data_IF_349019216035
#
_entry.id   IF_349019216035
#
_cell.length_a   1.000
_cell.length_b   1.000
_cell.length_c   1.000
_cell.angle_alpha   90.00
_cell.angle_beta   90.00
_cell.angle_gamma   90.00
#
_symmetry.space_group_name_H-M   'P 1'
#
loop_
_entity.id
_entity.type
_entity.pdbx_description
1 polymer ?
#
# COMPACT_ATOMS: atom_id res chain seq x y z
N UNK A 1 -36.32 -22.91 -18.38
CA UNK A 1 -35.41 -22.07 -17.78
C UNK A 1 -33.79 -23.07 -17.84
N UNK A 2 -33.35 -22.54 -18.91
CA UNK A 2 -31.74 -23.55 -18.78
C UNK A 2 -31.06 -22.80 -17.60
N UNK A 3 -30.91 -23.10 -16.67
CA UNK A 3 -29.73 -22.42 -15.49
C UNK A 3 -28.65 -22.46 -16.23
N UNK A 4 -28.24 -20.85 -16.73
CA UNK A 4 -26.87 -20.86 -17.19
C UNK A 4 -25.77 -20.81 -16.76
N UNK A 5 -25.21 -22.03 -15.96
CA UNK A 5 -24.38 -22.19 -15.23
C UNK A 5 -22.75 -22.31 -16.21
N UNK A 6 -22.26 -21.17 -15.88
CA UNK A 6 -20.52 -21.35 -16.31
C UNK A 6 -19.77 -22.33 -15.52
N UNK A 7 -19.20 -23.08 -16.55
CA UNK A 7 -18.26 -23.85 -16.21
C UNK A 7 -17.25 -24.07 -16.65
N UNK A 8 -15.99 -24.53 -16.49
CA UNK A 8 -14.86 -24.44 -16.82
C UNK A 8 -14.49 -26.19 -16.85
N UNK A 9 -14.21 -26.67 -18.20
CA UNK A 9 -14.20 -28.22 -18.53
C UNK A 9 -12.85 -28.27 -18.70
N UNK A 10 -12.28 -29.50 -17.85
CA UNK A 10 -10.61 -29.57 -17.98
C UNK A 10 -10.97 -31.14 -18.09
N UNK A 11 -10.14 -30.98 -19.48
CA UNK A 11 -10.36 -32.47 -20.19
C UNK A 11 -8.74 -32.80 -20.65
N UNK A 12 -8.11 -33.99 -20.30
CA UNK A 12 -7.02 -35.27 -20.11
C UNK A 12 -7.42 -36.23 -21.73
N UNK A 13 -6.69 -35.76 -22.42
CA UNK A 13 -6.61 -37.34 -23.37
C UNK A 13 -6.38 -38.84 -22.86
N UNK A 14 -6.67 -39.77 -23.05
CA UNK A 14 -6.41 -40.66 -22.55
C UNK A 14 -5.69 -41.63 -24.08
N UNK A 15 -4.57 -41.70 -23.80
CA UNK A 15 -3.23 -41.98 -24.81
C UNK A 15 -2.88 -43.64 -24.42
N UNK A 16 -3.23 -44.62 -25.80
CA UNK A 16 -2.41 -45.65 -25.76
C UNK A 16 -0.85 -45.69 -26.21
N UNK A 17 -0.30 -46.57 -25.25
CA UNK A 17 1.18 -46.86 -25.53
C UNK A 17 1.86 -46.79 -26.91
N UNK A 18 0.97 -46.81 -27.91
CA UNK A 18 0.96 -46.37 -29.46
C UNK A 18 1.57 -44.91 -29.69
N UNK A 19 0.71 -44.09 -28.76
CA UNK A 19 0.67 -42.59 -28.82
C UNK A 19 -0.95 -42.45 -29.19
N UNK A 20 -1.94 -43.03 -29.64
CA UNK A 20 -2.93 -43.21 -30.18
C UNK A 20 -3.98 -42.64 -29.07
N UNK A 21 -5.01 -41.42 -29.57
CA UNK A 21 -5.65 -41.14 -28.14
C UNK A 21 -7.12 -41.77 -28.61
N UNK A 22 -7.94 -42.61 -27.93
CA UNK A 22 -8.75 -43.31 -27.55
C UNK A 22 -10.24 -42.90 -26.58
N UNK A 23 -9.70 -41.98 -26.08
CA UNK A 23 -10.55 -41.00 -25.33
C UNK A 23 -10.34 -39.79 -24.52
N UNK A 24 -11.26 -39.54 -23.94
CA UNK A 24 -10.80 -38.12 -23.16
C UNK A 24 -11.94 -38.24 -21.84
N UNK A 25 -10.61 -37.64 -20.90
CA UNK A 25 -11.36 -37.86 -19.22
C UNK A 25 -11.89 -36.66 -19.23
N UNK A 26 -12.79 -36.25 -19.09
CA UNK A 26 -13.03 -34.37 -18.97
C UNK A 26 -14.15 -34.09 -17.30
N UNK A 27 -13.57 -33.19 -16.91
CA UNK A 27 -14.01 -32.98 -14.99
C UNK A 27 -14.50 -31.27 -15.78
N UNK A 28 -16.05 -31.08 -15.07
CA UNK A 28 -16.46 -29.36 -15.47
C UNK A 28 -16.66 -29.24 -13.63
N UNK A 29 -16.17 -27.84 -14.10
CA UNK A 29 -15.73 -27.30 -12.33
C UNK A 29 -16.36 -26.11 -12.34
N UNK A 30 -17.85 -25.91 -11.90
CA UNK A 30 -18.57 -24.75 -11.85
C UNK A 30 -18.01 -23.41 -11.51
N UNK A 31 -18.11 -22.48 -12.14
CA UNK A 31 -17.26 -21.17 -11.43
C UNK A 31 -17.24 -20.67 -10.50
N UNK A 32 -19.13 -21.02 -9.76
CA UNK A 32 -19.46 -20.44 -8.64
C UNK A 32 -18.98 -21.60 -7.20
N UNK A 33 -18.10 -22.57 -7.70
CA UNK A 33 -17.39 -23.65 -6.95
C UNK A 33 -16.16 -22.82 -6.83
N UNK A 34 -15.49 -22.48 -7.92
CA UNK A 34 -13.90 -21.68 -8.02
C UNK A 34 -14.10 -20.28 -7.29
N UNK A 35 -14.97 -19.62 -7.73
CA UNK A 35 -15.24 -18.48 -6.90
C UNK A 35 -15.14 -18.31 -4.91
N UNK A 36 -16.13 -19.64 -4.67
CA UNK A 36 -15.97 -19.72 -3.15
C UNK A 36 -14.61 -20.38 -2.49
N UNK A 37 -13.92 -21.07 -3.64
CA UNK A 37 -12.59 -21.36 -3.45
C UNK A 37 -11.35 -20.19 -3.43
N UNK A 38 -12.08 -19.18 -3.57
CA UNK A 38 -10.82 -17.91 -3.92
C UNK A 38 -11.19 -17.37 -2.49
N UNK A 39 -9.66 -16.59 -1.55
CA UNK A 39 -10.40 -16.24 0.14
C UNK A 39 -10.50 -14.84 -0.84
N UNK A 40 -11.86 -14.96 -0.67
CA UNK A 40 -12.17 -13.30 -0.40
C UNK A 40 -12.01 -12.41 0.61
N UNK A 41 -11.97 -12.75 2.13
CA UNK A 41 -11.40 -12.03 2.96
C UNK A 41 -9.95 -11.20 3.54
N UNK A 42 -9.13 -11.64 3.17
CA UNK A 42 -7.69 -11.61 3.24
C UNK A 42 -7.58 -10.46 2.90
N UNK A 43 -7.49 -10.30 1.40
CA UNK A 43 -7.52 -8.65 0.89
C UNK A 43 -8.24 -7.81 1.14
N UNK A 44 -9.39 -8.09 1.74
CA UNK A 44 -10.61 -6.87 2.42
C UNK A 44 -9.97 -6.26 3.35
N UNK A 45 -9.16 -6.48 4.15
CA UNK A 45 -9.06 -5.90 5.10
C UNK A 45 -8.59 -4.57 5.20
N UNK A 46 -9.37 -3.80 4.71
CA UNK A 46 -9.20 -2.12 4.71
C UNK A 46 -8.95 -1.67 3.26
N UNK A 47 -8.67 -2.49 2.38
CA UNK A 47 -9.22 -2.79 0.41
C UNK A 47 -9.65 -3.49 -0.16
N UNK A 48 -10.35 -2.94 -0.91
CA UNK A 48 -11.35 -2.98 -2.25
C UNK A 48 -10.26 -4.35 -2.92
N UNK A 49 -9.55 -5.46 -2.16
CA UNK A 49 -8.65 -6.50 -3.27
C UNK A 49 -9.43 -7.70 -4.08
N UNK A 50 -9.07 -7.87 -4.61
CA UNK A 50 -9.74 -9.22 -5.13
C UNK A 50 -8.65 -10.23 -5.76
N UNK A 51 -9.16 -11.46 -5.62
CA UNK A 51 -8.33 -12.34 -6.14
C UNK A 51 -9.07 -12.96 -7.32
N UNK A 52 -8.02 -13.09 -8.20
CA UNK A 52 -8.34 -13.10 -9.93
C UNK A 52 -7.76 -14.53 -10.36
N UNK A 53 -7.83 -15.64 -10.78
CA UNK A 53 -8.10 -16.80 -11.64
C UNK A 53 -7.84 -16.81 -13.11
N UNK A 54 -6.83 -16.74 -13.78
CA UNK A 54 -6.75 -16.70 -15.47
C UNK A 54 -5.72 -17.59 -15.80
N UNK A 55 -5.60 -17.46 -16.92
CA UNK A 55 -4.52 -18.05 -17.88
C UNK A 55 -3.89 -17.21 -18.70
N UNK A 56 -2.08 -17.51 -18.95
CA UNK A 56 -1.89 -16.50 -19.50
C UNK A 56 -0.64 -17.14 -20.39
N UNK A 57 -1.12 -16.95 -22.14
CA UNK A 57 -0.06 -18.02 -22.99
C UNK A 57 1.35 -17.39 -22.77
N UNK A 58 2.23 -18.38 -22.75
CA UNK A 58 3.63 -18.38 -22.67
C UNK A 58 4.31 -17.27 -22.32
N UNK A 59 4.35 -16.62 -21.14
CA UNK A 59 5.24 -15.46 -20.97
C UNK A 59 5.87 -15.29 -19.63
N UNK A 60 7.45 -15.12 -19.61
CA UNK A 60 8.65 -14.91 -18.77
C UNK A 60 7.86 -14.40 -17.24
N UNK A 61 6.98 -15.02 -16.49
CA UNK A 61 6.77 -14.49 -14.75
C UNK A 61 8.15 -13.30 -14.43
N UNK A 62 7.83 -12.39 -14.49
CA UNK A 62 8.27 -11.37 -13.83
C UNK A 62 9.68 -10.34 -14.78
N UNK A 63 9.74 -10.48 -15.97
CA UNK A 63 10.53 -9.75 -17.04
C UNK A 63 9.28 -9.16 -17.67
N UNK A 64 8.44 -9.68 -18.51
CA UNK A 64 7.26 -9.07 -19.96
C UNK A 64 6.43 -8.78 -19.48
N UNK A 65 5.35 -8.22 -20.15
CA UNK A 65 3.79 -7.77 -20.34
C UNK A 65 3.30 -9.35 -20.53
N UNK A 66 2.26 -9.25 -19.44
CA UNK A 66 1.42 -10.29 -19.39
C UNK A 66 0.05 -10.27 -19.68
N UNK A 67 -0.52 -11.08 -20.93
CA UNK A 67 -1.56 -10.61 -21.33
C UNK A 67 -2.62 -12.25 -20.17
N UNK A 68 -3.42 -11.82 -19.18
CA UNK A 68 -4.14 -13.17 -19.04
C UNK A 68 -5.63 -12.72 -19.12
N UNK A 69 -6.22 -14.00 -19.68
CA UNK A 69 -7.68 -14.15 -19.64
C UNK A 69 -8.00 -14.40 -18.43
N UNK A 70 -9.13 -13.64 -17.87
CA UNK A 70 -9.72 -14.30 -16.26
C UNK A 70 -10.91 -14.98 -16.78
N UNK A 71 -10.65 -16.19 -15.78
CA UNK A 71 -11.54 -17.47 -15.72
C UNK A 71 -12.40 -17.00 -14.49
N UNK A 72 -11.88 -16.67 -13.21
CA UNK A 72 -12.78 -16.56 -11.60
C UNK A 72 -12.07 -15.33 -11.27
N UNK A 73 -13.18 -14.63 -10.96
CA UNK A 73 -12.63 -13.91 -9.80
C UNK A 73 -13.26 -14.09 -8.33
N UNK A 74 -12.73 -13.65 -7.46
CA UNK A 74 -13.49 -13.27 -5.82
C UNK A 74 -14.18 -12.83 -6.03
N UNK A 75 -15.37 -12.82 -4.67
CA UNK A 75 -16.69 -11.88 -4.41
C UNK A 75 -16.16 -10.85 -4.00
N UNK A 76 -16.03 -9.46 -4.83
CA UNK A 76 -15.39 -8.34 -4.15
C UNK A 76 -16.45 -7.64 -3.13
N UNK A 77 -16.30 -7.10 -2.19
CA UNK A 77 -18.20 -6.77 -1.38
C UNK A 77 -18.25 -5.52 -1.55
N UNK A 78 -17.81 -5.07 -2.73
CA UNK A 78 -18.18 -3.62 -3.62
C UNK A 78 -17.42 -3.64 -5.23
N UNK A 79 -17.53 -4.49 -6.16
CA UNK A 79 -16.52 -4.32 -7.59
C UNK A 79 -17.96 -5.05 -8.06
N UNK A 80 -18.43 -4.61 -9.42
CA UNK A 80 -19.30 -4.99 -10.28
C UNK A 80 -18.77 -6.34 -10.51
N UNK A 81 -19.63 -7.12 -10.73
CA UNK A 81 -19.75 -8.75 -11.09
C UNK A 81 -18.69 -8.22 -12.37
N UNK A 82 -17.47 -8.70 -12.56
CA UNK A 82 -16.48 -9.07 -14.09
C UNK A 82 -17.14 -10.11 -14.45
N UNK A 83 -17.38 -9.49 -15.79
CA UNK A 83 -18.01 -10.01 -17.02
C UNK A 83 -16.79 -11.26 -17.35
N UNK A 84 -16.78 -12.39 -17.16
CA UNK A 84 -15.53 -13.02 -17.61
C UNK A 84 -15.09 -13.60 -19.21
N UNK A 85 -15.06 -12.82 -20.12
CA UNK A 85 -14.29 -12.10 -21.11
C UNK A 85 -13.11 -11.04 -20.88
N UNK A 86 -12.55 -10.69 -19.82
CA UNK A 86 -11.56 -9.47 -19.70
C UNK A 86 -10.41 -10.17 -19.48
N UNK A 87 -9.68 -9.56 -20.56
CA UNK A 87 -8.32 -9.60 -21.05
C UNK A 87 -7.57 -8.72 -20.26
N UNK A 88 -6.77 -9.27 -19.15
CA UNK A 88 -6.10 -8.39 -18.68
C UNK A 88 -4.65 -8.34 -19.17
N UNK A 89 -4.23 -7.16 -18.78
CA UNK A 89 -2.76 -6.64 -19.50
C UNK A 89 -1.82 -6.68 -18.09
N UNK A 90 -1.20 -7.00 -17.50
CA UNK A 90 -0.51 -6.93 -16.65
C UNK A 90 1.14 -6.39 -16.61
N UNK A 91 1.35 -5.11 -16.70
CA UNK A 91 3.05 -4.77 -16.97
C UNK A 91 3.85 -5.32 -15.41
N UNK A 92 4.87 -5.41 -16.01
CA UNK A 92 5.95 -5.64 -14.53
C UNK A 92 5.93 -3.95 -14.19
N UNK A 93 6.05 -4.15 -12.57
CA UNK A 93 6.18 -2.65 -11.59
C UNK A 93 7.94 -2.58 -11.56
N UNK A 94 8.39 -1.41 -11.47
CA UNK A 94 10.01 -0.93 -10.72
C UNK A 94 10.08 -1.41 -9.18
N UNK A 95 8.79 -1.63 -8.84
CA UNK A 95 8.85 -2.10 -7.03
C UNK A 95 8.64 -3.75 -7.16
N UNK A 96 8.45 -4.26 -7.87
CA UNK A 96 8.11 -5.60 -7.76
C UNK A 96 6.75 -5.95 -8.31
N UNK A 97 6.38 -6.95 -8.63
CA UNK A 97 5.37 -7.58 -8.89
C UNK A 97 4.41 -6.89 -10.30
N UNK A 98 3.32 -6.53 -10.57
CA UNK A 98 2.87 -5.98 -11.84
C UNK A 98 1.76 -4.59 -11.59
N UNK A 99 1.48 -3.84 -12.55
CA UNK A 99 0.14 -3.28 -12.40
C UNK A 99 -0.59 -3.67 -13.65
N UNK A 100 -1.58 -3.19 -13.13
CA UNK A 100 -2.76 -2.94 -14.75
C UNK A 100 -3.54 -1.61 -13.94
N UNK A 101 -3.91 -1.68 -15.55
CA UNK A 101 -4.97 -0.95 -15.34
C UNK A 101 -6.27 -1.35 -15.73
N UNK A 102 -7.05 -1.73 -13.94
CA UNK A 102 -8.44 -1.81 -13.95
C UNK A 102 -9.67 -1.08 -14.15
N UNK A 103 -10.91 -1.46 -14.41
CA UNK A 103 -11.88 -0.48 -14.56
C UNK A 103 -11.92 0.32 -12.69
N UNK A 104 -11.42 -0.15 -12.30
CA UNK A 104 -11.18 -0.07 -10.39
C UNK A 104 -10.10 0.82 -10.76
N UNK A 105 -9.66 1.25 -11.57
CA UNK A 105 -8.36 2.12 -11.59
C UNK A 105 -7.19 1.34 -11.61
N UNK A 106 -5.95 1.89 -11.53
CA UNK A 106 -4.21 1.78 -11.59
C UNK A 106 -4.35 0.34 -10.19
N UNK A 107 -4.21 -1.01 -10.24
CA UNK A 107 -3.95 -1.75 -9.45
C UNK A 107 -2.53 -1.71 -9.42
N UNK A 108 -1.96 -2.91 -8.48
CA UNK A 108 -0.92 -3.83 -8.36
C UNK A 108 -1.65 -5.27 -7.98
N UNK A 109 -0.58 -5.91 -8.86
CA UNK A 109 -0.90 -7.13 -8.71
C UNK A 109 0.31 -8.24 -8.55
N UNK A 110 0.06 -9.33 -7.72
CA UNK A 110 0.97 -10.19 -7.26
C UNK A 110 0.58 -11.31 -8.31
N UNK A 111 1.70 -11.84 -8.83
CA UNK A 111 1.29 -13.35 -9.55
C UNK A 111 1.75 -14.68 -9.06
N UNK A 112 1.01 -15.42 -8.73
CA UNK A 112 1.53 -16.95 -8.34
C UNK A 112 1.16 -17.82 -9.66
N UNK A 113 1.87 -18.72 -10.50
CA UNK A 113 1.94 -20.08 -10.98
C UNK A 113 0.99 -21.05 -10.46
N UNK A 114 -0.12 -21.59 -11.32
CA UNK A 114 -0.32 -22.36 -9.89
C UNK A 114 -0.26 -24.08 -11.46
N UNK A 115 0.63 -24.97 -11.18
CA UNK A 115 1.48 -25.71 -11.91
C UNK A 115 0.21 -27.30 -11.96
N UNK A 116 -0.47 -27.17 -12.45
CA UNK A 116 -2.08 -28.08 -12.92
C UNK A 116 -1.45 -29.40 -13.91
N UNK A 117 -0.35 -29.33 -14.57
CA UNK A 117 0.06 -29.91 -15.47
C UNK A 117 1.61 -30.31 -15.68
N UNK A 118 1.53 -31.79 -15.51
CA UNK A 118 3.00 -32.34 -15.65
C UNK A 118 3.83 -31.82 -17.38
N UNK A 119 5.19 -31.71 -16.87
CA UNK A 119 5.82 -30.85 -18.32
C UNK A 119 5.51 -31.30 -19.75
N UNK A 120 4.81 -32.89 -19.36
CA UNK A 120 4.83 -33.44 -21.07
C UNK A 120 3.69 -33.15 -21.66
N UNK A 121 2.91 -32.27 -20.50
CA UNK A 121 1.65 -32.26 -21.21
C UNK A 121 1.43 -31.28 -22.38
N UNK A 122 0.37 -31.64 -23.55
CA UNK A 122 0.61 -30.52 -24.62
C UNK A 122 -0.09 -28.98 -24.70
N UNK A 123 -0.51 -28.80 -23.00
CA UNK A 123 -0.71 -27.27 -23.15
C UNK A 123 0.28 -26.85 -22.31
N UNK A 124 1.82 -27.27 -22.66
CA UNK A 124 2.62 -26.47 -21.98
C UNK A 124 2.97 -25.32 -22.10
N UNK A 125 2.28 -24.57 -23.23
CA UNK A 125 2.24 -23.18 -23.49
C UNK A 125 1.48 -22.22 -23.21
N UNK A 126 0.33 -22.77 -22.02
CA UNK A 126 -0.40 -22.19 -21.36
C UNK A 126 -0.40 -22.27 -19.58
N UNK A 127 -0.03 -21.32 -19.10
CA UNK A 127 -0.30 -21.29 -17.83
C UNK A 127 -1.20 -20.62 -16.66
N UNK A 128 -1.53 -21.17 -15.73
CA UNK A 128 -2.47 -21.08 -15.11
C UNK A 128 -1.64 -20.29 -13.92
N UNK A 129 -2.87 -18.95 -13.48
CA UNK A 129 -2.31 -18.03 -12.74
C UNK A 129 -3.07 -17.70 -11.46
N UNK A 130 -2.47 -17.44 -10.47
CA UNK A 130 -3.70 -16.49 -9.51
C UNK A 130 -2.81 -15.67 -9.37
N UNK A 131 -3.84 -14.43 -9.11
CA UNK A 131 -3.55 -12.80 -9.48
C UNK A 131 -4.39 -12.46 -7.73
N UNK A 132 -3.23 -11.90 -6.93
CA UNK A 132 -4.10 -11.07 -6.17
C UNK A 132 -3.94 -9.32 -6.14
N UNK A 133 -5.19 -8.67 -6.41
CA UNK A 133 -5.08 -7.54 -6.93
C UNK A 133 -5.44 -6.62 -6.46
N UNK A 134 -4.77 -5.10 -5.92
CA UNK A 134 -5.57 -4.45 -5.05
C UNK A 134 -5.18 -2.82 -5.32
N UNK A 135 -6.17 -2.88 -5.29
CA UNK A 135 -6.18 -0.78 -6.10
C UNK A 135 -5.12 -0.03 -5.09
N UNK A 136 -4.38 0.60 -6.13
CA UNK A 136 -3.37 1.65 -5.36
C UNK A 136 -4.09 2.86 -4.43
N UNK A 137 -5.16 3.00 -5.12
CA UNK A 137 -5.74 4.37 -3.54
C UNK A 137 -5.91 3.33 -2.43
N UNK A 138 -6.27 2.22 -2.26
CA UNK A 138 -6.13 2.00 -1.14
C UNK A 138 -5.11 1.69 -0.05
N UNK A 139 -4.06 1.53 -0.85
CA UNK A 139 -2.17 1.41 -0.55
C UNK A 139 -1.92 2.53 0.13
N UNK A 140 -2.41 3.53 -0.90
CA UNK A 140 -2.31 4.66 -0.05
C UNK A 140 -2.65 4.91 0.94
N UNK A 141 -3.89 5.25 1.48
CA UNK A 141 -5.02 5.34 1.99
C UNK A 141 -4.56 5.51 3.84
N UNK A 142 -3.89 4.20 3.66
CA UNK A 142 -3.38 3.99 5.29
C UNK A 142 -1.85 4.39 4.88
N UNK A 143 -1.49 4.72 3.88
CA UNK A 143 -0.68 5.70 4.39
C UNK A 143 -0.44 7.11 4.32
N UNK A 144 -1.55 7.57 4.12
CA UNK A 144 -2.06 8.85 4.21
C UNK A 144 -3.05 9.66 5.39
N UNK A 145 -3.16 8.25 6.39
CA UNK A 145 -3.38 8.22 7.56
C UNK A 145 -2.40 8.65 8.55
N UNK A 146 -1.22 7.50 8.66
CA UNK A 146 -0.19 7.56 9.53
C UNK A 146 0.56 9.07 8.54
N UNK A 147 1.22 9.23 7.33
CA UNK A 147 1.41 10.87 7.14
C UNK A 147 0.73 12.11 7.74
N UNK A 148 -0.43 11.96 8.06
CA UNK A 148 -1.15 12.85 9.05
C UNK A 148 -1.29 12.85 10.29
N UNK A 149 -0.99 11.72 10.77
CA UNK A 149 -1.32 11.77 12.21
C UNK A 149 0.38 12.05 12.51
N UNK A 150 1.80 11.75 11.60
CA UNK A 150 3.26 12.12 12.10
C UNK A 150 2.88 13.82 11.82
N UNK A 151 2.43 14.02 10.70
CA UNK A 151 2.23 15.64 10.74
C UNK A 151 1.72 16.46 11.96
N UNK A 152 0.87 16.14 12.50
CA UNK A 152 0.16 16.66 13.71
C UNK A 152 0.58 16.43 15.00
N UNK A 153 1.82 15.17 14.95
CA UNK A 153 2.95 14.58 16.46
C UNK A 153 3.69 16.13 16.14
N UNK A 154 4.36 16.21 15.05
CA UNK A 154 5.46 17.27 14.75
C UNK A 154 5.06 18.87 15.11
N UNK A 155 3.79 18.62 14.61
CA UNK A 155 3.21 20.15 14.79
C UNK A 155 3.24 20.64 16.25
N UNK A 156 2.40 19.39 17.04
CA UNK A 156 2.33 19.54 18.93
C UNK A 156 3.68 19.73 19.46
N UNK A 157 5.04 18.99 18.88
CA UNK A 157 5.70 19.09 19.67
C UNK A 157 6.73 20.37 18.82
N UNK A 158 6.37 21.04 18.20
CA UNK A 158 7.10 22.39 17.78
C UNK A 158 6.14 23.49 18.53
N UNK A 159 4.67 23.28 18.41
CA UNK A 159 4.22 24.39 19.52
C UNK A 159 4.37 24.61 20.83
N UNK A 160 4.35 23.23 21.52
CA UNK A 160 4.59 22.79 22.93
C UNK A 160 6.36 23.30 23.15
N UNK A 161 7.36 23.06 22.41
CA UNK A 161 8.71 23.79 22.41
C UNK A 161 9.02 25.30 22.16
N UNK A 162 7.89 25.94 21.21
CA UNK A 162 7.48 27.31 21.22
C UNK A 162 7.29 27.96 22.45
N UNK A 163 6.53 27.16 22.96
CA UNK A 163 5.60 27.67 23.85
C UNK A 163 6.49 27.76 25.26
N UNK A 164 7.14 26.43 25.57
CA UNK A 164 8.27 26.34 26.49
C UNK A 164 9.61 27.42 26.81
N UNK A 165 9.48 27.52 25.08
CA UNK A 165 10.84 28.69 25.12
C UNK A 165 10.86 30.14 25.88
N UNK A 166 9.13 29.90 25.13
CA UNK A 166 8.70 31.99 25.55
C UNK A 166 8.52 32.02 27.05
N UNK A 167 8.34 30.76 27.19
CA UNK A 167 8.23 30.72 28.82
C UNK A 167 9.48 30.78 29.93
N UNK A 168 10.44 30.38 29.30
CA UNK A 168 11.80 30.24 29.78
C UNK A 168 12.45 31.88 29.49
N UNK A 169 12.16 31.85 28.24
CA UNK A 169 12.00 33.30 27.92
C UNK A 169 11.93 34.20 29.14
N UNK A 170 10.93 34.77 29.29
CA UNK A 170 10.10 35.32 30.21
C UNK A 170 10.96 35.42 31.49
N UNK A 171 10.73 34.14 32.19
CA UNK A 171 11.33 33.83 33.45
C UNK A 171 13.04 34.08 33.56
N UNK A 172 13.60 34.15 32.94
CA UNK A 172 15.08 34.21 32.80
C UNK A 172 15.86 35.37 32.52
N UNK A 173 15.01 36.14 31.88
CA UNK A 173 14.94 37.60 31.14
C UNK A 173 14.34 38.61 32.09
N UNK A 174 13.44 38.21 32.90
CA UNK A 174 12.81 39.39 33.93
C UNK A 174 13.62 39.72 35.19
N UNK A 175 14.78 38.86 35.70
CA UNK A 175 15.39 38.84 36.87
C UNK A 175 16.41 39.50 36.31
N UNK A 176 17.08 38.68 35.06
CA UNK A 176 18.46 39.73 34.47
C UNK A 176 18.32 41.79 34.15
N UNK A 177 17.18 42.01 33.66
CA UNK A 177 16.82 42.91 33.45
C UNK A 177 16.79 43.81 35.19
N UNK A 178 16.22 43.42 35.92
CA UNK A 178 15.62 43.69 37.20
C UNK A 178 17.14 44.18 38.00
N UNK A 179 18.14 42.87 37.82
CA UNK A 179 19.71 43.36 38.16
C UNK A 179 20.31 44.49 37.73
N UNK A 180 19.84 44.49 36.43
CA UNK A 180 20.78 45.35 34.83
C UNK A 180 20.08 46.69 35.96
N UNK A 181 18.90 47.02 36.05
CA UNK A 181 18.59 48.45 36.52
C UNK A 181 18.38 48.73 38.14
N UNK A 182 18.93 47.51 38.74
CA UNK A 182 19.45 48.04 40.43
C UNK A 182 21.08 48.28 40.33
N UNK A 183 22.06 47.73 39.61
CA UNK A 183 23.36 47.76 38.99
C UNK A 183 23.37 49.23 38.52
N UNK A 184 22.41 50.07 37.78
CA UNK A 184 22.60 50.91 37.25
C UNK A 184 22.11 52.06 37.93
N UNK A 185 21.17 51.97 38.88
CA UNK A 185 20.84 52.78 40.16
C UNK A 185 21.75 52.96 41.01
N UNK A 186 23.01 52.10 41.81
CA UNK A 186 23.54 51.51 42.50
C UNK A 186 24.67 53.02 41.94
N UNK A 187 25.08 52.85 40.57
CA UNK A 187 25.90 53.19 39.87
C UNK A 187 25.60 54.70 39.69
N UNK A 188 24.66 55.56 39.51
CA UNK A 188 24.25 56.61 39.77
C UNK A 188 23.85 57.17 41.15
N UNK A 189 23.92 56.55 42.30
CA UNK A 189 23.76 56.89 43.27
C UNK A 189 25.65 57.12 43.82
N UNK A 190 25.71 56.57 43.77
CA UNK A 190 27.26 56.70 43.90
C UNK A 190 28.68 57.91 43.07
N UNK A 191 27.83 58.46 42.10
CA UNK A 191 28.48 59.54 41.32
C UNK A 191 28.07 60.75 42.17
N UNK A 192 26.68 60.61 43.26
CA UNK A 192 26.02 61.84 43.47
C UNK A 192 26.97 62.23 45.09
N UNK A 193 27.97 61.42 45.40
CA UNK A 193 28.48 61.80 47.07
C UNK A 193 29.18 62.91 46.45
N UNK A 194 28.64 64.16 47.08
CA UNK A 194 29.34 65.40 46.77
C UNK A 194 31.05 65.16 47.64
N UNK A 195 32.17 65.41 46.92
CA UNK A 195 33.56 65.94 47.55
C UNK A 195 33.29 66.57 48.47
N UNK A 196 33.18 65.95 49.92
CA UNK A 196 33.56 67.03 50.57
C UNK A 196 35.07 67.88 50.33
N UNK A 197 35.28 69.06 50.31
CA UNK A 197 35.86 70.30 50.10
C UNK A 197 36.71 70.20 51.63
N UNK A 198 38.15 69.54 51.39
CA UNK A 198 39.16 69.38 52.61
C UNK A 198 39.45 71.24 51.99
N UNK A 199 38.96 72.18 52.60
CA UNK A 199 39.53 73.34 53.03
C UNK A 199 40.42 73.08 54.43
N UNK A 200 41.86 73.69 54.26
CA UNK A 200 42.65 73.71 54.75
C UNK A 200 42.63 74.18 56.08
N UNK A 201 43.38 74.43 56.84
CA UNK A 201 43.77 75.31 57.98
C UNK A 201 45.18 75.34 58.30
N UNK A 202 45.72 76.34 57.70
CA UNK A 202 47.28 76.60 58.33
C UNK A 202 48.00 76.04 59.07
#
# INVERSE_FOLDING_TARGET
>A
SGDDHSAIAYTIPLILDDGTVYGVLGVEILESYLQALLPGTELQNGSSGTYLLGVASNSAIGKDDLTVSVISSSPAANAPQQSYDQTLLLKPSKRGGYQSDSPLGLCHAAVAPLTLYNRNAPFSNEQMLLIGSVPVSALYAFSGDVVRLLIIAVLVVLTAGLFSSLVLARKLSRPISRLSDEVAHARESRSSIPMLSATGII
#
